data_IF_438361080896
#
_entry.id   IF_438361080896
#
_cell.length_a   1.000
_cell.length_b   1.000
_cell.length_c   1.000
_cell.angle_alpha   90.00
_cell.angle_beta   90.00
_cell.angle_gamma   90.00
#
_symmetry.space_group_name_H-M   'P 1'
#
loop_
_entity.id
_entity.type
_entity.pdbx_description
1 polymer ?
#
# COMPACT_ATOMS: atom_id res chain seq x y z
N UNK A 1 9.83 2.27 41.44
CA UNK A 1 8.27 2.87 41.44
C UNK A 1 7.60 3.28 40.04
N UNK A 2 8.53 3.56 38.95
CA UNK A 2 8.11 4.05 37.38
C UNK A 2 8.14 2.27 37.05
N UNK A 3 8.75 1.12 37.08
CA UNK A 3 8.86 -0.26 36.57
C UNK A 3 7.60 -0.77 37.35
N UNK A 4 6.92 -0.44 38.43
CA UNK A 4 5.58 -1.02 38.86
C UNK A 4 4.17 -0.28 37.88
N UNK A 5 4.50 0.98 37.18
CA UNK A 5 3.75 1.07 36.11
C UNK A 5 3.71 0.19 35.13
N UNK A 6 4.67 0.03 34.87
CA UNK A 6 4.97 -1.33 33.47
C UNK A 6 3.92 -2.40 33.68
N UNK A 7 4.07 -3.09 34.65
CA UNK A 7 2.78 -4.25 35.15
C UNK A 7 1.25 -3.96 35.57
N UNK A 8 1.24 -3.23 34.97
CA UNK A 8 0.20 -1.76 35.36
C UNK A 8 -0.27 -1.63 33.64
N UNK A 9 0.16 -1.97 32.79
CA UNK A 9 0.06 -1.72 31.29
C UNK A 9 -0.76 -2.83 30.43
N UNK A 10 -0.30 -3.85 31.47
CA UNK A 10 -1.08 -5.43 30.43
C UNK A 10 -2.66 -5.45 30.64
N UNK A 11 -3.00 -4.54 31.51
CA UNK A 11 -4.53 -4.31 31.57
C UNK A 11 -4.73 -3.35 30.87
N UNK A 12 -4.29 -2.22 30.60
CA UNK A 12 -4.46 -1.01 29.76
C UNK A 12 -4.80 -1.78 28.12
N UNK A 13 -3.58 -2.85 27.81
CA UNK A 13 -3.91 -3.26 26.80
C UNK A 13 -4.85 -3.84 26.47
N UNK A 14 -5.78 -4.42 27.14
CA UNK A 14 -7.08 -5.57 27.10
C UNK A 14 -7.75 -4.42 26.44
N UNK A 15 -7.67 -2.66 27.55
CA UNK A 15 -8.66 -1.72 27.29
C UNK A 15 -8.35 -1.22 26.18
N UNK A 16 -7.43 -1.19 25.46
CA UNK A 16 -7.12 -0.78 24.08
C UNK A 16 -7.46 -1.48 22.60
N UNK A 17 -6.99 -3.07 23.03
CA UNK A 17 -7.56 -3.56 21.97
C UNK A 17 -9.03 -3.79 21.64
N UNK A 18 -9.79 -3.73 22.55
CA UNK A 18 -11.10 -3.19 23.23
C UNK A 18 -11.69 -2.05 22.21
N UNK A 19 -11.16 -0.89 22.71
CA UNK A 19 -10.99 0.42 22.10
C UNK A 19 -10.64 0.27 20.89
N UNK A 20 -9.44 0.20 20.07
CA UNK A 20 -9.51 0.00 19.01
C UNK A 20 -10.36 -0.93 17.89
N UNK A 21 -10.85 -2.55 18.45
CA UNK A 21 -12.24 -3.01 17.63
C UNK A 21 -13.08 -2.31 17.88
N UNK A 22 -13.68 -1.32 18.85
CA UNK A 22 -14.78 -0.17 18.84
C UNK A 22 -14.69 0.67 17.90
N UNK A 23 -13.05 1.13 17.78
CA UNK A 23 -12.64 2.43 16.66
C UNK A 23 -13.06 1.75 15.06
N UNK A 24 -12.22 0.08 15.08
CA UNK A 24 -12.67 -0.34 14.15
C UNK A 24 -13.81 -0.39 13.16
N UNK A 25 -15.09 -0.80 14.50
CA UNK A 25 -16.13 -0.81 13.71
C UNK A 25 -17.08 0.27 13.50
N UNK A 26 -16.39 1.41 14.70
CA UNK A 26 -17.13 2.87 14.31
C UNK A 26 -16.14 3.61 12.54
N UNK A 27 -15.33 3.49 12.63
CA UNK A 27 -14.73 4.25 11.37
C UNK A 27 -14.69 3.35 10.17
N UNK A 28 -15.03 1.95 10.03
CA UNK A 28 -15.27 1.11 8.86
C UNK A 28 -16.31 1.83 8.19
N UNK A 29 -16.22 2.30 6.69
CA UNK A 29 -17.18 2.79 5.82
C UNK A 29 -17.73 1.83 5.32
N UNK A 30 -19.20 2.31 5.89
CA UNK A 30 -20.32 1.20 5.55
C UNK A 30 -20.36 1.09 4.29
N UNK A 31 -20.71 0.42 3.12
CA UNK A 31 -20.79 0.32 2.22
C UNK A 31 -21.62 -0.56 1.70
N UNK A 32 -22.56 -0.47 0.59
CA UNK A 32 -23.43 -1.77 -0.23
C UNK A 32 -22.91 -2.32 -0.44
N UNK A 33 -23.36 -3.97 -0.68
CA UNK A 33 -22.72 -5.17 -0.92
C UNK A 33 -22.09 -5.24 -2.35
N UNK A 34 -22.07 -4.25 -3.41
CA UNK A 34 -21.88 -4.20 -4.40
C UNK A 34 -21.18 -2.87 -5.05
N UNK A 35 -21.19 -1.75 -3.95
CA UNK A 35 -20.47 -0.58 -3.87
C UNK A 35 -18.75 -0.83 -3.68
N UNK A 36 -18.03 -0.31 -3.96
CA UNK A 36 -16.47 -0.73 -4.10
C UNK A 36 -16.26 0.90 -2.73
N UNK A 37 -15.43 0.14 -1.97
CA UNK A 37 -14.48 0.67 -0.59
C UNK A 37 -13.29 1.60 -1.38
N UNK A 38 -12.99 2.71 -1.50
CA UNK A 38 -12.33 3.43 -2.19
C UNK A 38 -10.94 4.07 -1.09
N UNK A 39 -11.35 3.46 0.31
CA UNK A 39 -10.60 3.50 1.31
C UNK A 39 -9.47 1.72 1.25
N UNK A 40 -10.16 0.97 1.09
CA UNK A 40 -9.88 -0.30 0.92
C UNK A 40 -9.12 -0.57 -0.81
N UNK A 41 -9.59 0.03 -1.72
CA UNK A 41 -9.55 -0.02 -2.97
C UNK A 41 -9.05 1.20 -3.96
N UNK A 42 -8.19 0.98 -5.08
CA UNK A 42 -8.06 1.97 -6.13
C UNK A 42 -8.19 1.82 -7.18
N UNK A 43 -8.73 2.87 -7.84
CA UNK A 43 -8.99 2.76 -9.49
C UNK A 43 -7.49 3.17 -10.00
N UNK A 44 -7.11 2.11 -11.03
CA UNK A 44 -5.77 1.99 -11.51
C UNK A 44 -6.07 2.14 -13.35
N UNK A 45 -5.15 2.22 -14.36
CA UNK A 45 -5.33 2.03 -15.54
C UNK A 45 -6.04 2.97 -16.20
N UNK A 46 -6.73 3.96 -15.39
CA UNK A 46 -7.90 5.01 -16.18
C UNK A 46 -8.90 4.90 -16.04
N UNK A 47 -9.62 5.63 -17.12
CA UNK A 47 -11.55 5.46 -16.97
C UNK A 47 -11.90 4.97 -18.38
N UNK A 48 -12.53 4.31 -18.91
CA UNK A 48 -12.62 3.64 -20.25
C UNK A 48 -14.15 4.31 -20.45
N UNK A 49 -14.40 4.35 -21.60
CA UNK A 49 -15.89 4.80 -21.61
C UNK A 49 -16.45 4.32 -23.24
N UNK A 50 -17.30 3.87 -23.30
CA UNK A 50 -17.88 3.24 -24.55
C UNK A 50 -19.34 4.15 -24.57
N UNK A 51 -19.95 5.05 -25.57
CA UNK A 51 -21.63 5.44 -25.98
C UNK A 51 -21.97 4.31 -26.55
N UNK A 52 -23.22 3.83 -26.78
CA UNK A 52 -23.88 3.18 -27.76
C UNK A 52 -25.07 3.72 -28.72
N UNK A 53 -24.96 3.52 -29.58
CA UNK A 53 -25.30 4.91 -30.28
C UNK A 53 -26.65 3.54 -31.15
N UNK A 54 -27.70 4.51 -31.78
CA UNK A 54 -29.39 4.13 -31.74
C UNK A 54 -29.03 4.81 -33.59
N UNK A 55 -28.88 4.14 -34.69
CA UNK A 55 -29.06 4.61 -35.88
C UNK A 55 -30.55 3.93 -36.35
N UNK A 56 -30.91 4.76 -37.16
CA UNK A 56 -32.36 5.03 -37.61
C UNK A 56 -32.06 3.88 -38.92
N UNK A 57 -32.61 2.47 -38.85
CA UNK A 57 -32.80 1.91 -39.83
C UNK A 57 -33.59 2.66 -41.05
N UNK A 58 -32.87 3.19 -42.00
CA UNK A 58 -33.01 3.31 -42.95
C UNK A 58 -33.45 2.76 -44.44
N UNK A 59 -34.31 1.52 -44.29
CA UNK A 59 -34.44 0.40 -45.34
C UNK A 59 -35.11 1.29 -46.43
N UNK A 60 -34.92 0.96 -47.45
CA UNK A 60 -35.55 1.64 -48.75
C UNK A 60 -36.16 0.43 -49.50
N UNK A 61 -37.22 -0.06 -48.81
CA UNK A 61 -37.63 -1.28 -50.39
C UNK A 61 -37.54 -1.60 -52.01
N UNK A 62 -37.06 -1.99 -52.57
CA UNK A 62 -37.01 -1.86 -53.82
C UNK A 62 -38.51 -3.09 -54.26
N UNK A 63 -38.63 -2.94 -55.91
CA UNK A 63 -40.31 -2.70 -56.52
C UNK A 63 -39.57 -4.81 -56.76
N UNK A 64 -38.47 -5.20 -56.17
CA UNK A 64 -38.68 -6.72 -56.37
C UNK A 64 -38.38 -7.56 -54.83
N UNK A 65 -38.51 -6.94 -54.05
CA UNK A 65 -38.86 -7.51 -52.67
C UNK A 65 -37.62 -7.26 -51.75
N UNK A 66 -36.11 -6.65 -52.93
CA UNK A 66 -35.04 -6.25 -51.72
C UNK A 66 -35.29 -5.13 -51.37
N UNK A 67 -34.31 -5.45 -49.88
CA UNK A 67 -34.00 -4.13 -49.53
C UNK A 67 -32.61 -2.91 -49.42
N UNK A 68 -32.73 -1.69 -50.21
CA UNK A 68 -31.32 -1.02 -49.82
C UNK A 68 -30.97 -0.13 -48.72
N UNK A 69 -30.32 0.04 -47.66
CA UNK A 69 -29.74 0.68 -47.03
C UNK A 69 -29.42 2.49 -47.61
N UNK A 70 -30.12 3.32 -47.29
CA UNK A 70 -29.53 4.54 -47.79
C UNK A 70 -28.94 5.51 -46.76
N UNK A 71 -27.69 5.59 -47.13
CA UNK A 71 -27.44 6.73 -45.95
C UNK A 71 -27.41 8.09 -46.45
N UNK A 72 -28.94 8.78 -46.35
CA UNK A 72 -28.65 9.99 -46.79
C UNK A 72 -29.64 10.65 -46.47
N UNK A 73 -29.84 11.84 -45.02
CA UNK A 73 -30.53 12.30 -44.63
C UNK A 73 -29.95 13.02 -43.06
N UNK A 74 -30.78 13.83 -42.38
CA UNK A 74 -30.60 14.39 -41.01
C UNK A 74 -30.49 12.99 -39.92
N UNK A 75 -29.01 13.06 -39.70
CA UNK A 75 -29.04 12.04 -38.38
C UNK A 75 -28.96 12.11 -37.38
N UNK A 76 -30.33 11.84 -36.64
CA UNK A 76 -30.45 11.77 -35.82
C UNK A 76 -30.46 10.58 -35.04
N UNK A 77 -29.30 10.79 -34.70
CA UNK A 77 -28.04 10.21 -33.61
C UNK A 77 -28.57 10.04 -32.26
N UNK A 78 -29.37 9.19 -31.89
CA UNK A 78 -29.51 9.39 -30.16
C UNK A 78 -28.56 8.27 -29.63
N UNK A 79 -27.97 8.93 -28.63
CA UNK A 79 -27.26 7.73 -26.99
C UNK A 79 -28.47 6.82 -26.78
N UNK A 80 -27.73 5.15 -26.69
CA UNK A 80 -28.70 4.52 -26.23
C UNK A 80 -28.46 3.82 -24.74
N UNK A 81 -29.11 4.27 -24.21
CA UNK A 81 -29.10 3.93 -22.86
C UNK A 81 -29.65 2.81 -22.70
N UNK A 82 -28.42 1.93 -23.17
CA UNK A 82 -28.76 -0.03 -22.82
C UNK A 82 -28.17 -0.46 -22.00
N UNK A 83 -29.64 -0.93 -21.19
CA UNK A 83 -29.73 -1.38 -19.79
C UNK A 83 -30.05 -3.27 -19.87
N UNK A 84 -29.27 -4.41 -19.37
CA UNK A 84 -29.56 -5.46 -20.00
C UNK A 84 -29.47 -5.74 -18.22
N UNK A 85 -30.32 -6.61 -17.64
CA UNK A 85 -30.57 -6.96 -16.35
C UNK A 85 -30.26 -8.28 -16.06
N UNK A 86 -29.35 -8.76 -16.24
CA UNK A 86 -28.32 -10.57 -16.32
C UNK A 86 -29.09 -10.98 -14.80
N UNK A 87 -29.98 -12.27 -14.62
CA UNK A 87 -30.01 -12.82 -13.68
C UNK A 87 -29.10 -14.20 -13.86
N UNK A 88 -28.37 -14.57 -13.04
CA UNK A 88 -27.76 -15.95 -13.53
C UNK A 88 -28.40 -16.73 -12.83
N UNK A 89 -28.40 -18.48 -14.29
CA UNK A 89 -29.03 -19.26 -13.44
C UNK A 89 -28.89 -20.04 -12.48
N UNK A 90 -29.65 -20.39 -11.50
CA UNK A 90 -29.82 -20.92 -10.17
C UNK A 90 -29.64 -22.06 -10.62
N UNK A 91 -28.28 -22.74 -9.58
CA UNK A 91 -27.79 -23.96 -9.75
C UNK A 91 -28.36 -24.54 -8.86
N UNK A 92 -29.52 -25.06 -8.99
CA UNK A 92 -30.12 -26.20 -7.89
C UNK A 92 -29.39 -27.37 -7.51
N UNK A 93 -28.99 -27.20 -6.18
CA UNK A 93 -27.99 -28.13 -5.51
C UNK A 93 -28.85 -29.45 -5.28
N UNK A 94 -29.33 -30.47 -6.04
CA UNK A 94 -29.61 -31.64 -5.58
C UNK A 94 -28.81 -32.42 -4.55
N UNK A 95 -29.49 -33.24 -3.53
CA UNK A 95 -28.52 -33.74 -2.43
C UNK A 95 -28.22 -35.11 -3.37
N UNK A 96 -28.20 -35.59 -4.44
CA UNK A 96 -27.77 -36.41 -5.10
C UNK A 96 -26.91 -36.12 -6.32
N UNK A 97 -25.69 -36.81 -6.33
CA UNK A 97 -24.53 -36.88 -7.03
C UNK A 97 -24.50 -36.83 -8.40
N UNK A 98 -25.23 -35.86 -9.07
CA UNK A 98 -25.42 -36.40 -10.30
C UNK A 98 -25.49 -34.29 -10.62
N UNK A 99 -23.89 -33.63 -10.72
CA UNK A 99 -24.07 -32.14 -11.53
C UNK A 99 -24.33 -31.99 -12.39
N UNK A 100 -25.84 -31.88 -12.63
CA UNK A 100 -27.13 -31.09 -13.79
C UNK A 100 -26.28 -29.92 -14.28
N UNK A 101 -25.95 -30.21 -15.58
CA UNK A 101 -25.44 -29.26 -16.24
C UNK A 101 -26.01 -28.36 -16.18
N UNK A 102 -25.53 -26.48 -16.06
CA UNK A 102 -26.86 -25.22 -15.82
C UNK A 102 -27.42 -25.29 -17.13
N UNK A 103 -28.87 -24.46 -17.18
CA UNK A 103 -29.28 -25.01 -18.28
C UNK A 103 -28.79 -24.05 -19.27
N UNK A 104 -28.44 -23.89 -20.58
CA UNK A 104 -27.95 -22.79 -21.49
C UNK A 104 -28.10 -21.36 -21.12
N UNK A 105 -27.50 -20.87 -21.43
CA UNK A 105 -27.47 -19.58 -20.80
C UNK A 105 -27.77 -18.32 -22.35
N UNK A 106 -28.69 -18.71 -22.74
CA UNK A 106 -28.93 -17.76 -23.60
C UNK A 106 -28.95 -16.89 -23.56
N UNK A 107 -28.73 -15.88 -22.60
CA UNK A 107 -29.14 -14.23 -21.65
C UNK A 107 -27.94 -14.12 -21.48
N UNK A 108 -26.88 -14.64 -21.63
CA UNK A 108 -25.43 -14.29 -21.24
C UNK A 108 -25.29 -13.23 -22.64
N UNK A 109 -25.77 -13.68 -23.90
CA UNK A 109 -24.73 -13.44 -24.82
C UNK A 109 -25.57 -11.93 -25.47
N UNK A 110 -26.44 -11.46 -24.57
CA UNK A 110 -27.38 -10.03 -24.86
C UNK A 110 -25.95 -8.81 -24.13
N UNK A 111 -25.36 -9.18 -23.10
CA UNK A 111 -24.32 -8.80 -22.51
C UNK A 111 -23.10 -7.84 -23.42
N UNK A 112 -22.56 -7.06 -23.01
CA UNK A 112 -21.65 -6.33 -23.83
C UNK A 112 -20.58 -6.66 -23.48
N UNK A 113 -19.57 -7.69 -24.49
CA UNK A 113 -18.52 -7.76 -23.89
C UNK A 113 -17.13 -7.06 -24.14
N UNK A 114 -16.75 -6.94 -23.10
CA UNK A 114 -15.86 -6.15 -23.09
C UNK A 114 -14.17 -6.60 -22.98
N UNK A 115 -13.25 -6.38 -23.76
CA UNK A 115 -11.93 -6.29 -23.70
C UNK A 115 -11.11 -5.66 -23.49
N UNK A 116 -10.05 -6.05 -22.29
CA UNK A 116 -8.75 -4.65 -21.88
C UNK A 116 -8.03 -5.23 -21.48
N UNK A 117 -6.87 -4.71 -22.29
CA UNK A 117 -5.84 -4.91 -22.39
C UNK A 117 -5.16 -3.94 -21.48
N UNK A 118 -4.51 -4.49 -20.46
CA UNK A 118 -3.69 -3.60 -19.26
C UNK A 118 -2.58 -2.94 -19.38
N UNK A 119 -2.78 -1.56 -19.19
CA UNK A 119 -1.64 -0.84 -19.13
C UNK A 119 -0.45 -1.44 -18.51
N UNK A 120 0.65 -1.15 -19.74
CA UNK A 120 2.26 -1.58 -19.24
C UNK A 120 2.46 -1.10 -18.22
N UNK A 121 2.08 1.05 -17.61
CA UNK A 121 2.67 1.48 -17.35
C UNK A 121 2.27 1.55 -15.63
N UNK A 122 1.86 0.16 -15.02
CA UNK A 122 0.93 -0.25 -14.04
C UNK A 122 1.31 -1.50 -13.62
N UNK A 123 1.16 -1.38 -12.31
CA UNK A 123 1.76 -2.50 -11.33
C UNK A 123 0.62 -3.24 -11.10
N UNK A 124 0.20 -4.54 -11.42
CA UNK A 124 -1.11 -5.63 -11.00
C UNK A 124 -0.76 -6.67 -10.27
N UNK A 125 -0.71 -6.51 -8.31
CA UNK A 125 -0.39 -7.42 -7.83
C UNK A 125 -1.07 -8.23 -7.91
N UNK A 126 -2.87 -8.18 -7.75
CA UNK A 126 -3.75 -9.15 -7.87
C UNK A 126 -4.83 -8.63 -9.13
N UNK A 127 -5.21 -9.87 -9.86
CA UNK A 127 -6.19 -9.81 -10.30
C UNK A 127 -7.32 -7.99 -10.75
N UNK A 128 -7.00 -7.34 -11.32
CA UNK A 128 -8.03 -6.41 -11.48
C UNK A 128 -9.38 -6.67 -11.62
N UNK A 129 -9.95 -5.98 -10.75
CA UNK A 129 -11.75 -6.03 -11.10
C UNK A 129 -12.37 -4.90 -11.58
N UNK A 130 -12.97 -5.21 -12.92
CA UNK A 130 -14.09 -4.01 -13.19
C UNK A 130 -14.47 -3.74 -12.58
N UNK A 131 -15.08 -2.42 -12.32
CA UNK A 131 -16.17 -2.15 -11.40
C UNK A 131 -16.67 -0.72 -12.64
N UNK A 132 -17.86 -0.08 -12.81
CA UNK A 132 -18.74 0.91 -13.13
C UNK A 132 -19.10 1.82 -12.43
N UNK A 133 -19.22 3.22 -12.88
CA UNK A 133 -19.68 4.41 -12.21
C UNK A 133 -20.91 4.92 -12.43
N UNK A 134 -21.54 4.54 -11.20
CA UNK A 134 -22.93 4.47 -10.86
C UNK A 134 -22.92 6.20 -10.92
N UNK A 135 -23.69 6.97 -11.69
CA UNK A 135 -23.10 8.65 -11.54
C UNK A 135 -24.82 8.97 -10.40
N UNK A 136 -25.81 8.20 -10.48
CA UNK A 136 -26.60 8.93 -9.57
C UNK A 136 -26.79 8.88 -8.13
N UNK A 137 -25.45 7.55 -7.72
CA UNK A 137 -25.15 7.39 -6.25
C UNK A 137 -24.05 7.39 -6.00
N UNK A 138 -23.54 8.25 -6.90
CA UNK A 138 -22.06 8.43 -7.13
C UNK A 138 -20.69 7.61 -6.58
N UNK A 139 -20.99 6.41 -6.92
CA UNK A 139 -20.53 5.57 -6.51
C UNK A 139 -19.84 4.45 -7.54
N UNK A 140 -18.80 3.81 -7.01
CA UNK A 140 -18.22 2.83 -8.53
C UNK A 140 -18.47 1.24 -7.45
N UNK A 141 -19.16 0.41 -8.79
CA UNK A 141 -20.33 -0.70 -8.30
C UNK A 141 -19.38 -1.88 -8.90
N UNK A 142 -19.58 -2.91 -8.22
CA UNK A 142 -19.49 -3.95 -9.24
C UNK A 142 -20.91 -4.95 -9.97
N UNK A 143 -21.59 -4.10 -9.69
CA UNK A 143 -23.15 -4.28 -10.45
C UNK A 143 -22.99 -4.12 -11.75
N UNK A 144 -24.09 -5.08 -12.24
CA UNK A 144 -24.38 -5.38 -13.70
C UNK A 144 -22.41 -6.01 -14.26
N UNK A 145 -21.85 -5.95 -13.82
CA UNK A 145 -20.78 -6.55 -14.50
C UNK A 145 -20.36 -8.19 -13.97
N UNK A 146 -20.02 -9.03 -15.22
CA UNK A 146 -20.48 -10.62 -15.53
C UNK A 146 -19.30 -11.06 -16.27
N UNK A 147 -18.81 -12.24 -15.61
CA UNK A 147 -18.15 -13.30 -16.09
C UNK A 147 -17.09 -12.72 -16.42
N UNK A 148 -16.25 -11.85 -15.39
CA UNK A 148 -15.30 -11.58 -15.31
C UNK A 148 -13.85 -13.16 -15.40
N UNK A 149 -12.80 -12.59 -16.35
CA UNK A 149 -12.06 -13.88 -16.53
C UNK A 149 -10.19 -12.69 -16.76
N UNK A 150 -9.47 -13.21 -16.38
CA UNK A 150 -8.29 -12.43 -16.47
C UNK A 150 -7.07 -13.61 -16.78
N UNK A 151 -6.52 -12.93 -17.80
CA UNK A 151 -5.28 -13.51 -18.17
C UNK A 151 -4.18 -13.20 -18.22
N UNK A 152 -3.47 -13.64 -16.98
CA UNK A 152 -2.29 -13.05 -16.55
C UNK A 152 -1.04 -13.33 -17.89
N UNK A 153 -1.02 -14.21 -18.79
CA UNK A 153 0.28 -14.18 -19.44
C UNK A 153 -0.16 -12.55 -20.51
N UNK A 154 -1.20 -13.09 -21.14
CA UNK A 154 -1.65 -12.04 -22.13
C UNK A 154 -1.67 -10.34 -21.41
N UNK A 155 -1.61 -10.14 -19.88
CA UNK A 155 -2.42 -8.76 -19.38
C UNK A 155 -3.87 -8.69 -20.04
N UNK A 156 -4.44 -9.44 -20.01
CA UNK A 156 -5.59 -8.79 -20.69
C UNK A 156 -6.52 -9.52 -19.63
N UNK A 157 -7.94 -7.97 -19.46
CA UNK A 157 -9.23 -8.80 -19.08
C UNK A 157 -10.14 -8.81 -19.97
N UNK A 158 -11.08 -9.89 -19.76
CA UNK A 158 -12.27 -9.80 -20.44
C UNK A 158 -13.24 -9.98 -19.42
N UNK A 159 -14.42 -9.06 -19.38
CA UNK A 159 -15.77 -9.34 -18.93
C UNK A 159 -16.95 -8.62 -19.77
N UNK A 160 -18.43 -8.70 -19.54
CA UNK A 160 -19.65 -8.88 -19.72
C UNK A 160 -20.19 -7.42 -18.70
N UNK A 161 -20.83 -6.31 -19.21
CA UNK A 161 -21.24 -5.37 -18.63
C UNK A 161 -23.27 -5.12 -19.20
N UNK A 162 -23.61 -5.16 -18.55
CA UNK A 162 -25.15 -5.16 -18.75
C UNK A 162 -25.82 -4.09 -18.58
N UNK A 163 -24.73 -2.82 -18.53
CA UNK A 163 -24.97 -1.32 -18.66
C UNK A 163 -23.56 -0.66 -19.46
N UNK A 164 -23.98 0.80 -20.24
CA UNK A 164 -23.06 1.04 -20.93
C UNK A 164 -22.31 2.14 -19.99
N UNK A 165 -21.77 2.21 -18.76
CA UNK A 165 -21.51 2.88 -17.66
C UNK A 165 -20.32 2.77 -18.21
N UNK A 166 -19.53 4.58 -17.43
CA UNK A 166 -17.96 4.51 -17.23
C UNK A 166 -17.21 3.37 -16.68
N UNK A 167 -16.11 2.55 -17.11
CA UNK A 167 -15.44 1.79 -16.24
C UNK A 167 -13.92 1.92 -15.60
N UNK A 168 -13.84 1.32 -14.59
CA UNK A 168 -12.55 1.56 -14.13
C UNK A 168 -11.84 0.05 -13.81
N UNK A 169 -11.24 -0.25 -13.43
CA UNK A 169 -10.14 -1.14 -12.99
C UNK A 169 -9.65 -0.58 -11.68
N UNK A 170 -10.30 -1.48 -10.59
CA UNK A 170 -9.91 -1.56 -9.10
C UNK A 170 -8.84 -2.41 -8.89
N UNK A 171 -8.00 -1.75 -8.12
CA UNK A 171 -6.62 -3.07 -7.48
C UNK A 171 -6.94 -2.81 -5.73
N UNK A 172 -6.70 -3.65 -4.95
CA UNK A 172 -6.23 -3.14 -3.71
C UNK A 172 -5.03 -2.48 -3.39
N UNK A 173 -5.56 -1.48 -2.50
CA UNK A 173 -4.20 -0.20 -2.19
C UNK A 173 -3.26 -1.06 -1.47
N UNK A 174 -3.59 -1.85 -1.06
CA UNK A 174 -2.53 -2.19 0.40
C UNK A 174 -1.80 -3.17 0.11
N UNK A 175 -1.88 -3.80 -1.07
CA UNK A 175 -0.90 -4.93 -1.18
C UNK A 175 -0.02 -5.18 -0.85
N UNK A 176 1.46 -4.42 -0.66
CA UNK A 176 2.48 -4.31 -0.45
C UNK A 176 2.83 -3.94 1.56
N UNK A 177 1.33 -3.61 2.45
CA UNK A 177 1.57 -3.72 4.03
C UNK A 177 0.64 -4.97 4.10
N UNK A 178 1.35 -5.59 5.55
CA UNK A 178 2.24 -5.00 6.48
C UNK A 178 3.77 -5.16 5.51
N UNK A 179 4.80 -4.85 6.12
CA UNK A 179 5.84 -4.46 5.98
C UNK A 179 7.01 -6.36 6.02
N UNK A 180 7.60 -6.62 5.48
CA UNK A 180 8.33 -8.03 6.13
C UNK A 180 9.86 -7.19 6.59
N UNK A 181 10.44 -6.65 6.04
CA UNK A 181 11.77 -6.11 6.78
C UNK A 181 11.77 -4.78 6.21
N UNK A 182 12.87 -4.00 6.76
CA UNK A 182 13.37 -2.40 6.40
C UNK A 182 14.70 -2.59 6.65
N UNK A 183 15.18 -1.53 6.20
CA UNK A 183 16.70 -0.85 6.83
C UNK A 183 16.94 0.56 6.01
N UNK A 184 17.49 1.46 7.08
CA UNK A 184 18.24 2.37 6.81
C UNK A 184 19.85 2.33 7.18
N UNK A 185 20.40 2.75 6.26
CA UNK A 185 21.87 2.97 6.27
C UNK A 185 22.57 4.06 5.80
N UNK A 186 23.32 4.59 6.14
CA UNK A 186 24.63 5.62 5.66
C UNK A 186 24.57 5.24 4.11
N UNK A 187 25.00 6.07 3.02
CA UNK A 187 25.96 5.99 2.01
C UNK A 187 27.38 5.90 1.68
N UNK A 188 28.00 6.14 1.21
CA UNK A 188 29.71 6.13 0.93
C UNK A 188 29.78 7.03 1.94
N UNK A 189 31.18 7.02 2.51
CA UNK A 189 31.78 8.58 3.29
C UNK A 189 31.40 9.66 2.32
N UNK A 190 30.86 10.44 3.22
CA UNK A 190 31.10 11.90 1.79
C UNK A 190 30.08 12.42 1.06
N UNK A 191 29.19 11.03 1.01
CA UNK A 191 28.50 11.32 -0.59
C UNK A 191 26.60 11.95 -0.01
N UNK A 192 26.55 12.15 1.63
CA UNK A 192 25.48 12.77 2.30
C UNK A 192 24.35 11.81 1.40
N UNK A 193 24.36 10.69 1.24
CA UNK A 193 23.60 10.21 1.24
C UNK A 193 22.84 9.24 2.08
N UNK A 194 21.37 8.68 2.16
CA UNK A 194 20.84 7.74 3.25
C UNK A 194 20.16 6.53 2.21
N UNK A 195 20.37 5.46 2.34
CA UNK A 195 20.24 4.49 1.92
C UNK A 195 19.04 3.80 2.62
N UNK A 196 17.93 3.49 2.02
CA UNK A 196 16.28 2.92 2.94
C UNK A 196 15.98 1.52 1.64
N UNK A 197 16.25 0.44 2.64
CA UNK A 197 15.74 -0.92 1.87
C UNK A 197 14.47 -1.33 2.46
N UNK A 198 13.41 -2.02 1.64
CA UNK A 198 12.17 -1.70 2.23
C UNK A 198 11.42 -3.51 1.11
N UNK A 199 11.08 -4.04 2.30
CA UNK A 199 10.53 -5.77 1.74
C UNK A 199 9.22 -5.76 2.04
N UNK A 200 8.58 -5.33 1.05
CA UNK A 200 6.80 -5.87 1.17
C UNK A 200 6.77 -7.43 0.84
N UNK A 201 5.37 -7.49 0.74
CA UNK A 201 4.57 -8.85 0.70
C UNK A 201 5.49 -9.44 -0.81
N UNK A 202 5.32 -8.61 -1.73
CA UNK A 202 5.42 -8.91 -3.08
C UNK A 202 7.05 -8.51 -3.94
N UNK A 203 7.12 -7.14 -3.13
CA UNK A 203 8.11 -6.49 -3.61
C UNK A 203 9.53 -6.13 -2.94
N UNK A 204 10.53 -5.84 -3.41
CA UNK A 204 11.72 -5.23 -2.72
C UNK A 204 12.18 -4.02 -3.09
N UNK A 205 11.95 -3.19 -2.49
CA UNK A 205 12.47 -1.24 -2.88
C UNK A 205 13.83 -1.02 -1.95
N UNK A 206 14.97 -0.40 -3.44
CA UNK A 206 15.76 0.33 -2.55
C UNK A 206 15.45 1.89 -2.85
N UNK A 207 15.86 2.69 -1.97
CA UNK A 207 15.67 4.09 -2.38
C UNK A 207 16.91 5.03 -1.69
N UNK A 208 17.37 6.20 -2.82
CA UNK A 208 17.89 7.08 -2.09
C UNK A 208 17.69 8.49 -1.63
N UNK A 209 18.39 8.98 -0.54
CA UNK A 209 17.89 9.99 -0.11
C UNK A 209 19.17 10.77 -0.30
N UNK A 210 18.73 12.07 -0.67
CA UNK A 210 19.83 13.48 -1.33
C UNK A 210 19.61 14.49 -0.98
N UNK A 211 19.54 15.21 0.01
CA UNK A 211 19.39 16.64 0.09
C UNK A 211 18.02 16.70 0.36
N UNK A 212 16.96 17.08 -0.56
CA UNK A 212 15.72 17.57 -0.38
C UNK A 212 14.82 16.48 -1.31
N UNK A 213 15.30 15.58 -1.33
CA UNK A 213 14.83 14.64 -2.38
C UNK A 213 15.18 12.99 -2.45
N UNK A 214 14.26 12.54 -2.92
CA UNK A 214 14.53 10.76 -2.80
C UNK A 214 14.46 10.12 -4.27
N UNK A 215 15.17 8.96 -4.53
CA UNK A 215 14.98 8.40 -5.48
C UNK A 215 14.52 6.84 -5.14
N UNK A 216 13.59 6.29 -5.97
CA UNK A 216 13.80 4.57 -5.79
C UNK A 216 14.50 4.55 -7.00
N UNK A 217 15.49 3.41 -6.48
CA UNK A 217 16.95 3.47 -7.29
C UNK A 217 16.51 1.40 -8.14
N UNK A 218 16.15 0.45 -7.28
CA UNK A 218 15.96 -0.62 -7.64
C UNK A 218 14.48 -0.59 -7.36
N UNK A 219 14.05 -1.97 -7.87
CA UNK A 219 13.13 -2.97 -7.63
C UNK A 219 12.43 -3.64 -8.01
N UNK A 220 12.33 -5.03 -7.11
CA UNK A 220 12.93 -6.57 -7.36
C UNK A 220 11.38 -7.58 -7.38
N UNK A 221 10.95 -8.16 -8.12
CA UNK A 221 9.44 -8.95 -8.24
C UNK A 221 8.09 -8.56 -8.37
N UNK A 222 8.87 -7.07 -9.35
CA UNK A 222 7.63 -6.45 -10.14
C UNK A 222 8.11 -6.76 -11.59
N UNK A 223 7.25 -7.10 -12.60
CA UNK A 223 7.24 -7.12 -13.86
C UNK A 223 7.87 -5.40 -14.35
N UNK A 224 9.15 -5.85 -15.38
CA UNK A 224 9.98 -4.87 -15.34
C UNK A 224 9.84 -3.16 -15.75
N UNK A 225 8.45 -3.48 -16.61
CA UNK A 225 8.19 -2.03 -17.75
C UNK A 225 7.73 -0.91 -16.95
N UNK A 226 6.74 -1.27 -16.34
CA UNK A 226 5.93 0.15 -15.55
C UNK A 226 6.82 1.07 -14.91
N UNK A 227 7.85 0.89 -14.45
CA UNK A 227 8.49 1.73 -13.13
C UNK A 227 10.19 2.47 -13.61
N UNK A 228 10.45 1.30 -15.06
CA UNK A 228 11.27 2.22 -15.29
C UNK A 228 11.51 3.29 -15.75
N UNK A 229 11.03 4.16 -16.43
CA UNK A 229 10.65 5.69 -16.60
C UNK A 229 10.95 6.13 -15.26
N UNK A 230 10.99 5.47 -13.87
CA UNK A 230 10.95 6.41 -12.65
C UNK A 230 12.45 5.84 -11.55
N UNK A 231 12.83 4.55 -12.38
CA UNK A 231 13.81 4.41 -11.66
C UNK A 231 15.33 5.76 -11.85
N UNK A 232 16.13 5.48 -10.86
CA UNK A 232 17.05 6.62 -10.56
C UNK A 232 17.42 7.69 -10.44
N UNK A 233 15.66 8.12 -10.40
CA UNK A 233 15.50 9.74 -10.90
C UNK A 233 15.14 10.59 -9.35
N UNK A 234 15.90 11.38 -9.37
CA UNK A 234 15.39 12.35 -7.78
C UNK A 234 14.21 13.34 -8.12
N UNK A 235 13.01 12.84 -7.00
CA UNK A 235 12.07 13.39 -6.82
C UNK A 235 11.55 13.98 -5.34
N UNK A 236 10.78 15.20 -5.48
CA UNK A 236 10.17 15.57 -4.13
C UNK A 236 9.40 14.00 -3.51
N UNK A 237 9.27 14.26 -2.30
CA UNK A 237 8.32 13.20 -1.37
C UNK A 237 7.41 13.15 -2.20
N UNK A 238 6.53 14.28 -2.10
CA UNK A 238 4.82 14.50 -2.45
C UNK A 238 5.31 13.90 -4.11
N UNK A 239 5.95 13.94 -5.29
CA UNK A 239 6.10 13.65 -6.01
C UNK A 239 6.06 12.33 -6.40
N UNK A 240 7.04 11.95 -5.50
CA UNK A 240 7.05 10.29 -5.85
C UNK A 240 6.14 9.37 -5.04
N UNK A 241 5.70 9.80 -3.97
CA UNK A 241 4.20 9.21 -3.34
C UNK A 241 3.28 9.08 -4.21
N UNK A 242 2.96 10.42 -4.93
CA UNK A 242 1.64 10.19 -6.65
C UNK A 242 2.29 9.67 -7.11
N UNK A 243 3.50 9.57 -7.77
CA UNK A 243 4.25 8.84 -9.08
C UNK A 243 3.59 7.01 -8.84
N UNK A 244 4.36 6.55 -7.36
CA UNK A 244 4.38 5.51 -7.37
C UNK A 244 2.75 4.89 -6.77
N UNK A 245 1.88 5.78 -6.27
CA UNK A 245 0.70 5.50 -5.77
C UNK A 245 -0.06 5.46 -7.54
N UNK A 246 0.04 6.22 -8.48
CA UNK A 246 -0.84 6.16 -9.85
C UNK A 246 -0.56 4.84 -10.47
N UNK A 247 1.30 3.88 -10.31
CA UNK A 247 1.70 3.32 -10.81
C UNK A 247 1.23 1.61 -10.23
N UNK A 248 0.29 2.40 -8.96
CA UNK A 248 -0.07 0.68 -8.51
C UNK A 248 0.88 0.47 -7.13
N UNK A 249 2.09 1.04 -7.00
CA UNK A 249 3.01 0.76 -5.95
C UNK A 249 2.21 1.90 -5.01
N UNK A 250 1.91 1.53 -3.95
CA UNK A 250 1.08 2.18 -2.98
C UNK A 250 1.73 1.17 -1.46
N UNK A 251 2.64 2.44 -1.11
CA UNK A 251 3.85 1.79 0.41
C UNK A 251 3.49 3.02 1.08
N UNK A 252 2.50 3.73 1.16
CA UNK A 252 2.51 5.05 1.62
C UNK A 252 1.11 5.01 2.73
N UNK A 253 0.75 4.17 3.93
CA UNK A 253 -0.49 4.04 4.54
C UNK A 253 -1.49 5.12 4.92
N UNK A 254 -2.36 5.41 4.21
CA UNK A 254 -3.42 6.07 4.88
C UNK A 254 -3.62 6.69 6.39
N UNK A 255 -4.28 7.47 7.11
CA UNK A 255 -4.65 7.44 8.45
C UNK A 255 -5.06 6.60 8.83
N UNK A 256 -6.19 6.07 8.29
CA UNK A 256 -6.90 4.60 7.85
C UNK A 256 -6.96 3.82 7.76
N UNK A 257 -5.31 3.66 6.79
CA UNK A 257 -5.03 1.83 6.48
C UNK A 257 -4.98 0.96 7.43
N UNK A 258 -5.15 1.33 8.85
CA UNK A 258 -5.11 0.10 10.08
C UNK A 258 -6.45 -0.24 10.12
N UNK A 259 -7.25 0.06 9.16
CA UNK A 259 -8.50 -0.54 9.27
C UNK A 259 -8.69 -1.79 8.19
N UNK A 260 -8.00 -1.45 7.40
CA UNK A 260 -7.90 -2.35 6.01
C UNK A 260 -7.10 -3.46 6.26
N UNK A 261 -5.94 -3.00 6.93
CA UNK A 261 -4.40 -3.71 6.77
C UNK A 261 -4.30 -4.66 7.72
N UNK A 262 -4.15 -6.24 7.80
CA UNK A 262 -4.09 -6.95 8.95
C UNK A 262 -2.59 -7.17 9.38
N UNK A 263 -2.49 -7.76 10.71
CA UNK A 263 -1.11 -8.31 10.73
C UNK A 263 -0.05 -7.36 11.40
N UNK A 264 -0.58 -5.90 11.42
CA UNK A 264 0.12 -4.97 12.07
C UNK A 264 -0.16 -4.58 13.45
N UNK A 265 0.71 -3.78 14.01
CA UNK A 265 0.63 -3.20 15.33
C UNK A 265 0.48 -1.56 15.18
N UNK A 266 -0.36 -0.89 15.10
CA UNK A 266 -0.64 0.64 14.67
C UNK A 266 0.06 1.40 16.16
N UNK A 267 1.40 1.83 16.14
CA UNK A 267 2.05 2.42 17.36
C UNK A 267 1.34 3.29 17.79
N UNK A 268 1.63 3.99 18.46
CA UNK A 268 1.37 5.29 18.96
C UNK A 268 2.45 6.74 18.50
N UNK A 269 1.54 7.34 18.10
CA UNK A 269 2.09 8.12 16.80
C UNK A 269 3.28 9.25 17.36
N UNK A 270 3.11 9.24 19.07
CA UNK A 270 4.08 9.98 19.44
C UNK A 270 5.56 9.29 19.63
N UNK A 271 5.36 8.32 20.19
CA UNK A 271 6.58 7.40 19.89
C UNK A 271 6.97 7.02 18.22
N UNK A 272 6.51 6.98 17.68
CA UNK A 272 6.76 6.81 16.42
C UNK A 272 7.50 7.70 15.93
N UNK A 273 6.20 9.00 15.99
CA UNK A 273 7.47 10.54 15.64
C UNK A 273 8.84 10.61 16.02
N UNK A 274 9.09 10.71 17.61
CA UNK A 274 10.36 10.70 18.35
C UNK A 274 10.90 10.18 18.03
N UNK A 275 10.92 8.36 17.44
CA UNK A 275 12.03 7.32 16.91
C UNK A 275 12.47 8.26 15.73
N UNK A 276 11.54 8.27 14.93
CA UNK A 276 11.63 8.60 13.12
C UNK A 276 12.65 10.15 13.27
N UNK A 277 12.27 11.22 14.26
CA UNK A 277 12.95 12.03 14.43
C UNK A 277 14.41 12.06 14.72
N UNK A 278 14.79 11.10 15.91
CA UNK A 278 16.05 10.75 16.03
C UNK A 278 16.47 9.62 15.20
N UNK A 279 15.84 8.87 14.18
CA UNK A 279 16.51 7.87 13.00
C UNK A 279 17.34 9.11 12.03
N UNK A 280 16.46 9.89 11.93
CA UNK A 280 16.66 11.04 11.26
C UNK A 280 17.90 11.73 11.11
N UNK A 281 17.85 12.30 12.28
CA UNK A 281 19.39 13.03 12.99
C UNK A 281 20.52 12.10 12.80
N UNK A 282 20.47 10.68 12.73
CA UNK A 282 21.77 9.86 13.06
C UNK A 282 21.63 9.04 11.82
N UNK A 283 21.07 9.37 10.58
CA UNK A 283 20.90 8.82 9.53
C UNK A 283 21.98 8.39 8.46
N UNK A 284 23.00 9.74 8.92
CA UNK A 284 24.33 9.43 8.25
C UNK A 284 25.64 8.81 9.42
N UNK A 285 25.44 8.08 10.13
CA UNK A 285 26.12 7.97 11.20
C UNK A 285 25.82 6.01 11.64
N UNK A 286 24.70 6.04 11.83
CA UNK A 286 23.89 4.79 12.51
C UNK A 286 23.13 4.10 11.25
N UNK A 287 23.19 2.83 11.01
CA UNK A 287 22.28 2.04 10.38
C UNK A 287 21.04 1.43 11.73
N UNK A 288 20.18 1.62 10.83
CA UNK A 288 19.19 1.06 11.91
C UNK A 288 18.01 0.19 11.02
N UNK A 289 17.64 -1.15 11.56
CA UNK A 289 16.88 -2.20 10.91
C UNK A 289 16.09 -2.80 12.09
N UNK A 290 14.78 -3.16 10.99
CA UNK A 290 13.83 -3.93 11.29
C UNK A 290 13.99 -5.01 12.26
N UNK A 291 12.75 -5.04 13.41
CA UNK A 291 12.96 -6.47 14.06
C UNK A 291 11.78 -6.85 14.54
N UNK A 292 11.91 -8.65 14.39
CA UNK A 292 10.69 -9.09 14.70
C UNK A 292 9.86 -9.20 16.01
N UNK A 293 10.47 -8.13 16.85
CA UNK A 293 10.09 -8.29 18.17
C UNK A 293 9.17 -6.90 18.27
N UNK A 294 9.34 -6.14 17.20
CA UNK A 294 8.50 -4.89 16.83
C UNK A 294 7.19 -4.92 17.26
N UNK A 295 6.53 -6.25 16.33
CA UNK A 295 5.01 -6.26 16.46
C UNK A 295 4.81 -6.89 17.83
N UNK A 296 5.36 -7.51 18.75
CA UNK A 296 5.00 -7.93 19.69
C UNK A 296 5.29 -6.96 20.82
N UNK A 297 5.96 -6.08 20.79
CA UNK A 297 5.74 -4.88 22.18
C UNK A 297 5.16 -3.94 22.01
N UNK A 298 3.58 -4.13 21.52
CA UNK A 298 2.71 -3.88 21.13
C UNK A 298 2.81 -2.33 20.78
N UNK A 299 1.75 -1.31 20.94
CA UNK A 299 1.16 -0.17 20.68
C UNK A 299 2.47 1.09 21.00
N UNK A 300 2.53 0.99 21.97
CA UNK A 300 3.50 1.94 23.27
C UNK A 300 4.75 2.14 22.87
N UNK A 301 5.46 0.92 22.51
CA UNK A 301 6.41 0.63 22.34
C UNK A 301 7.19 0.43 20.64
N UNK A 302 8.20 0.65 20.18
CA UNK A 302 8.81 0.74 18.94
C UNK A 302 10.23 -0.27 19.59
N UNK A 303 11.14 -0.97 19.05
CA UNK A 303 11.86 -2.11 18.73
C UNK A 303 12.38 -2.38 17.77
N UNK A 304 13.82 -2.27 17.52
CA UNK A 304 14.21 -2.06 16.25
C UNK A 304 15.66 -2.19 16.56
N UNK A 305 16.97 -2.76 15.48
CA UNK A 305 18.06 -2.87 15.71
C UNK A 305 18.99 -1.40 15.61
N UNK A 306 19.99 -1.26 16.04
CA UNK A 306 20.75 -0.06 15.31
C UNK A 306 22.33 -0.29 15.60
N UNK A 307 23.04 0.36 14.74
CA UNK A 307 24.41 0.00 15.17
C UNK A 307 25.67 1.68 14.44
N UNK A 308 26.56 1.87 14.60
CA UNK A 308 27.37 2.93 14.48
C UNK A 308 28.29 2.32 13.23
N UNK A 309 28.01 2.88 12.09
CA UNK A 309 29.06 2.49 10.57
C UNK A 309 29.63 3.59 10.37
N UNK A 310 29.58 4.78 10.97
CA UNK A 310 30.88 5.52 10.75
C UNK A 310 31.66 5.13 10.81
N UNK A 311 32.74 5.51 9.40
CA UNK A 311 34.03 5.32 9.67
C UNK A 311 35.00 4.08 10.28
N UNK A 312 33.71 2.79 10.81
CA UNK A 312 33.89 1.69 11.19
C UNK A 312 35.13 0.78 10.57
N UNK A 313 36.33 0.26 10.44
CA UNK A 313 37.05 -0.86 10.23
C UNK A 313 36.13 -2.09 9.97
N UNK A 314 35.82 -2.04 10.97
CA UNK A 314 34.88 -3.64 11.22
C UNK A 314 33.18 -3.13 11.58
N UNK A 315 32.56 -3.73 10.91
CA UNK A 315 30.95 -3.21 11.45
C UNK A 315 30.43 -3.93 13.20
N UNK A 316 29.97 -3.11 14.11
CA UNK A 316 29.88 -3.84 15.20
C UNK A 316 28.49 -4.28 14.99
N UNK A 317 28.58 -5.78 16.00
CA UNK A 317 27.02 -6.32 16.38
C UNK A 317 26.02 -5.33 16.03
N UNK A 318 24.70 -5.51 15.80
CA UNK A 318 23.39 -5.23 16.45
C UNK A 318 22.88 -4.74 17.57
N UNK A 319 22.53 -3.80 17.90
CA UNK A 319 22.04 -3.48 19.40
C UNK A 319 20.83 -3.69 19.19
N UNK A 320 20.23 -3.69 20.29
CA UNK A 320 18.53 -4.05 20.22
C UNK A 320 17.85 -2.45 20.84
N UNK A 321 17.70 -1.99 20.43
CA UNK A 321 16.79 -0.70 20.63
C UNK A 321 15.69 -0.85 21.16
N UNK A 322 14.82 -0.51 22.66
CA UNK A 322 13.74 -0.58 22.92
C UNK A 322 13.11 1.15 23.09
N UNK A 323 12.44 1.96 22.18
CA UNK A 323 11.67 3.37 22.82
C UNK A 323 9.97 3.26 22.95
N UNK A 324 10.05 4.14 24.29
CA UNK A 324 8.83 4.32 24.95
C UNK A 324 8.70 5.80 24.80
N UNK A 325 7.49 5.95 25.32
CA UNK A 325 7.15 7.52 25.46
C UNK A 325 8.19 8.26 26.59
N UNK A 326 8.64 7.47 27.50
CA UNK A 326 9.47 7.64 28.88
C UNK A 326 10.67 7.58 28.69
N UNK A 327 11.48 6.07 28.16
CA UNK A 327 13.01 6.45 27.89
C UNK A 327 13.14 5.36 26.61
N UNK A 328 14.22 5.64 26.42
CA UNK A 328 14.81 4.75 25.24
C UNK A 328 15.76 3.86 25.60
N UNK A 329 16.51 2.98 25.26
CA UNK A 329 17.38 1.81 25.64
C UNK A 329 17.92 0.22 25.08
N UNK A 330 18.44 0.18 24.94
CA UNK A 330 19.39 -1.20 24.69
C UNK A 330 19.06 -2.23 25.73
N UNK A 331 18.88 -3.19 25.29
CA UNK A 331 17.37 -4.33 25.96
C UNK A 331 19.16 -5.54 25.58
N UNK A 332 19.05 -6.32 26.45
CA UNK A 332 19.97 -7.77 26.21
C UNK A 332 18.96 -9.02 25.63
N UNK A 333 18.65 -8.53 24.42
CA UNK A 333 17.65 -9.21 23.37
C UNK A 333 18.32 -9.60 22.16
N UNK A 334 18.42 -10.48 21.34
CA UNK A 334 18.69 -10.45 19.66
C UNK A 334 17.93 -11.31 19.21
N UNK A 335 17.81 -10.78 17.49
CA UNK A 335 16.78 -11.86 16.62
C UNK A 335 17.14 -13.22 16.88
N UNK A 336 17.54 -13.97 17.52
CA UNK A 336 18.06 -15.61 17.61
C UNK A 336 17.43 -15.85 18.95
N UNK A 337 17.20 -15.30 19.95
CA UNK A 337 16.78 -15.69 21.29
C UNK A 337 15.31 -16.08 21.43
N UNK A 338 14.93 -17.30 21.68
CA UNK A 338 13.49 -17.54 22.09
C UNK A 338 12.42 -16.62 22.29
N UNK A 339 12.74 -16.05 23.39
CA UNK A 339 12.06 -15.04 24.15
C UNK A 339 12.24 -13.65 24.20
N UNK A 340 11.37 -12.22 23.53
CA UNK A 340 12.15 -11.04 24.11
C UNK A 340 12.53 -10.47 25.37
N UNK A 341 13.70 -9.78 26.04
CA UNK A 341 13.81 -9.54 26.95
C UNK A 341 13.86 -7.87 26.89
N UNK A 342 13.07 -7.24 27.91
CA UNK A 342 12.78 -5.74 28.28
C UNK A 342 13.90 -5.43 28.95
N UNK A 343 15.02 -6.44 29.31
CA UNK A 343 15.75 -6.06 30.37
C UNK A 343 16.66 -5.06 29.84
N UNK A 344 17.21 -3.50 29.84
CA UNK A 344 18.12 -3.20 29.74
C UNK A 344 19.21 -3.53 29.69
N UNK A 345 20.31 -2.99 28.61
CA UNK A 345 22.41 -3.49 29.27
C UNK A 345 22.17 -2.56 30.36
N UNK A 346 23.25 -2.86 30.89
CA UNK A 346 23.81 -2.45 32.38
C UNK A 346 24.76 -1.05 31.91
N UNK A 347 25.04 0.21 32.09
CA UNK A 347 25.50 1.09 32.33
C UNK A 347 25.41 1.97 31.20
N UNK A 348 24.05 1.59 30.61
CA UNK A 348 23.63 3.22 29.69
C UNK A 348 22.89 4.36 29.84
N UNK A 349 22.43 4.21 31.17
CA UNK A 349 22.16 5.18 32.26
C UNK A 349 20.11 6.02 31.61
N UNK A 350 19.49 6.69 32.09
CA UNK A 350 18.78 7.18 31.42
C UNK A 350 18.52 8.16 30.28
N UNK A 351 17.92 7.44 29.09
CA UNK A 351 17.94 8.72 28.18
C UNK A 351 16.53 8.28 28.04
N UNK A 352 15.84 9.41 27.81
CA UNK A 352 14.48 10.29 27.57
C UNK A 352 14.00 9.58 26.23
N UNK A 353 14.79 9.72 25.19
CA UNK A 353 14.17 9.53 23.82
C UNK A 353 15.84 9.00 22.57
N UNK A 354 15.31 8.77 21.73
CA UNK A 354 16.52 8.52 20.74
C UNK A 354 17.36 8.67 20.68
N UNK A 355 17.56 10.33 20.50
CA UNK A 355 18.57 11.21 20.57
C UNK A 355 19.27 11.30 21.65
N UNK A 356 18.74 11.03 23.35
CA UNK A 356 19.89 10.96 24.26
C UNK A 356 20.52 9.88 24.11
N UNK A 357 20.35 8.45 23.80
CA UNK A 357 20.48 7.32 23.65
C UNK A 357 22.20 7.57 23.31
N UNK A 358 21.37 7.84 21.55
CA UNK A 358 22.66 7.80 20.35
C UNK A 358 23.67 8.79 20.93
N UNK A 359 22.87 10.35 21.35
CA UNK A 359 24.07 10.86 21.39
C UNK A 359 25.26 10.46 22.96
N UNK A 360 24.89 9.47 23.61
CA UNK A 360 25.49 9.39 24.79
C UNK A 360 26.55 8.17 23.90
N UNK A 361 25.88 6.89 23.58
CA UNK A 361 26.70 5.86 22.94
C UNK A 361 27.53 6.32 21.30
N UNK A 362 27.61 7.48 21.06
CA UNK A 362 27.99 7.65 19.60
C UNK A 362 29.33 8.25 19.65
N UNK A 363 30.55 7.77 19.42
CA UNK A 363 31.77 8.54 19.34
C UNK A 363 32.10 9.75 19.23
N UNK A 364 33.20 10.42 20.32
CA UNK A 364 33.38 11.66 19.78
C UNK A 364 33.26 12.30 18.64
N UNK A 365 33.86 11.51 17.82
CA UNK A 365 33.71 12.09 16.37
C UNK A 365 32.15 12.48 15.81
N UNK A 366 31.57 11.37 15.97
CA UNK A 366 30.24 11.67 15.38
C UNK A 366 29.74 12.40 15.90
N UNK A 367 29.80 12.94 17.22
CA UNK A 367 28.81 13.62 18.74
C UNK A 367 29.72 15.28 18.10
N UNK A 368 30.50 15.37 17.26
CA UNK A 368 31.36 16.42 16.35
C UNK A 368 30.51 16.66 15.19
N UNK A 369 30.45 16.21 14.80
CA UNK A 369 29.55 15.77 13.09
C UNK A 369 28.45 16.20 13.29
N UNK A 370 27.29 15.46 14.29
CA UNK A 370 25.88 15.85 14.60
C UNK A 370 25.42 17.43 14.52
N UNK A 371 26.56 18.08 15.52
CA UNK A 371 26.10 19.85 15.27
C UNK A 371 25.92 20.75 13.85
N UNK A 372 26.34 19.80 13.08
CA UNK A 372 26.48 20.63 11.82
C UNK A 372 26.03 19.36 10.78
N UNK A 373 24.73 19.19 10.85
CA UNK A 373 24.06 18.18 10.01
C UNK A 373 23.71 18.94 9.32
N UNK A 374 23.13 17.94 8.04
CA UNK A 374 22.42 18.72 6.62
C UNK A 374 20.94 18.32 7.10
N UNK A 375 20.51 19.90 7.68
CA UNK A 375 19.11 20.33 7.95
C UNK A 375 18.14 19.57 7.16
N UNK A 376 18.20 19.85 5.57
CA UNK A 376 17.46 19.15 4.30
C UNK A 376 17.61 17.84 4.18
N UNK A 377 18.58 17.38 4.30
CA UNK A 377 18.30 15.36 4.24
C UNK A 377 17.71 14.87 5.60
N UNK A 378 18.33 15.54 7.08
CA UNK A 378 17.23 15.15 7.80
C UNK A 378 15.82 15.60 7.81
N UNK A 379 15.33 16.41 7.05
CA UNK A 379 13.87 16.77 6.84
C UNK A 379 13.78 15.70 5.96
N UNK A 380 13.98 15.65 5.02
CA UNK A 380 13.54 14.37 3.91
C UNK A 380 13.77 13.26 4.20
N UNK A 381 14.56 12.63 5.09
CA UNK A 381 14.31 11.65 5.80
C UNK A 381 13.41 10.68 6.46
N UNK A 382 13.42 11.99 7.61
CA UNK A 382 12.36 12.22 8.35
C UNK A 382 10.37 11.74 7.76
N UNK A 383 10.36 12.92 7.00
CA UNK A 383 9.26 12.73 6.11
C UNK A 383 9.13 11.86 5.06
N UNK A 384 10.28 11.28 4.77
CA UNK A 384 9.95 9.45 3.74
C UNK A 384 9.55 8.70 5.09
N UNK A 385 10.03 8.48 5.91
CA UNK A 385 10.16 7.35 6.61
C UNK A 385 8.75 7.78 7.78
N UNK A 386 8.42 8.92 7.54
CA UNK A 386 7.12 9.14 8.50
C UNK A 386 5.75 8.75 7.94
N UNK A 387 5.99 8.94 6.24
CA UNK A 387 5.25 8.90 5.26
C UNK A 387 4.96 7.20 5.08
N UNK A 388 6.32 6.49 5.45
CA UNK A 388 5.77 4.81 4.99
C UNK A 388 5.73 4.01 6.30
N UNK A 389 5.63 4.81 7.72
CA UNK A 389 5.08 4.73 8.78
C UNK A 389 5.32 2.96 9.34
N UNK A 390 6.73 2.60 9.04
CA UNK A 390 7.17 1.33 8.87
C UNK A 390 7.36 0.61 10.49
N UNK A 391 7.17 1.37 11.78
CA UNK A 391 6.89 1.13 12.98
C UNK A 391 5.78 0.66 13.00
N UNK A 392 4.47 0.94 12.63
CA UNK A 392 3.43 0.70 12.70
C UNK A 392 3.23 -0.66 11.96
N UNK A 393 3.73 -0.77 10.91
CA UNK A 393 3.25 -1.90 9.56
C UNK A 393 4.57 -2.76 9.55
N UNK A 394 5.13 -2.81 10.49
CA UNK A 394 6.72 -4.37 10.69
C UNK A 394 6.58 -4.87 11.66
#
# INVERSE_FOLDING_TARGET
RIFNRFKRNKRNWKSRDQFLKKIKNLLRVETTPHELNLRKFTILGGIYYFDLIKHILQQFPLKDESCIQVQVGMYEIEKDDFVFIYEPPQIVETDEDEEEKPPPDDNIDKLIQVEISLPEHILWFEAPTPVLWHKDEKIWSKQHVYDIKFNEEKQVINFRVGRALPIGLCAVRYNNLPFQTWEMRPGAVGSNTVLFSLTASTVIMEFTIKGDKVALESLQNATGAALEPILGKFYSIYELVNIMKRTGLDIFPGNDAFLYVEGHSLKDYVVEDQAYMGMAMFSQYFQFSWSRWNMLAGWSTVVYQTRQTYLQKQLPNYSMVMSNLFLTTIVACSEVIPAFSEESIPNIGFNPDLYSLLKNICSKKVRKLIRNIDINLVSTVYNFIEKTKFFSYS
#
